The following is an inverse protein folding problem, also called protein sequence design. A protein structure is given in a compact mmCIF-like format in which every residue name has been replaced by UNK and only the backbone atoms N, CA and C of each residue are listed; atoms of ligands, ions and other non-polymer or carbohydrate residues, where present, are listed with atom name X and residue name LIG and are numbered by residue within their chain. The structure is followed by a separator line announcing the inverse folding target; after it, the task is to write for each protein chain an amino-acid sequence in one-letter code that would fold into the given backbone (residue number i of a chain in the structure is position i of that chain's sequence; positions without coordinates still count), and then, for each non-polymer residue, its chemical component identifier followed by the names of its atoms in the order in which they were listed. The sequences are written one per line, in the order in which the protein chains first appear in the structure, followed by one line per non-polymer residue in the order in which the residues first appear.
data_IF_270194409491
#
_entry.id   IF_270194409491
#
_cell.length_a   1.000
_cell.length_b   1.000
_cell.length_c   1.000
_cell.angle_alpha   90.00
_cell.angle_beta   90.00
_cell.angle_gamma   90.00
#
_symmetry.space_group_name_H-M   'P 1'
#
loop_
_entity.id
_entity.type
_entity.pdbx_description
1 polymer ?
#
# COMPACT_ATOMS: atom_id res chain seq x y z
N UNK A 1 4.66 21.52 18.32
CA UNK A 1 5.39 20.74 17.43
C UNK A 1 3.99 21.06 15.46
N UNK A 2 3.55 20.38 16.09
CA UNK A 2 2.21 20.97 14.61
C UNK A 2 1.34 21.99 14.63
N UNK A 3 1.50 22.44 16.32
CA UNK A 3 0.55 23.82 16.40
C UNK A 3 1.83 24.69 15.84
N UNK A 4 2.99 24.93 15.86
CA UNK A 4 4.02 25.60 16.15
C UNK A 4 4.50 25.58 14.62
N UNK A 5 4.25 24.34 13.76
CA UNK A 5 4.34 24.73 11.93
C UNK A 5 3.46 25.48 11.30
N UNK A 6 2.73 26.26 11.86
CA UNK A 6 1.66 27.67 11.31
C UNK A 6 2.58 28.06 10.33
N UNK A 7 3.62 27.85 9.77
CA UNK A 7 4.52 28.25 8.75
C UNK A 7 5.15 27.36 7.81
N UNK A 8 5.97 28.08 6.82
CA UNK A 8 6.65 27.03 5.87
C UNK A 8 7.25 25.69 6.60
N UNK A 9 6.33 24.52 5.84
CA UNK A 9 6.83 23.13 6.04
C UNK A 9 8.68 23.34 6.01
N UNK A 10 9.80 22.56 6.00
CA UNK A 10 10.84 22.97 6.29
C UNK A 10 11.07 22.14 4.81
N UNK A 11 11.86 23.05 3.77
CA UNK A 11 12.29 23.03 2.13
C UNK A 11 13.22 21.41 1.85
N UNK A 12 13.49 20.90 2.93
CA UNK A 12 14.22 19.71 3.21
C UNK A 12 13.71 18.07 3.53
N UNK A 13 12.56 18.64 3.72
CA UNK A 13 11.80 17.20 4.03
C UNK A 13 11.34 16.74 2.35
N UNK A 14 11.16 15.90 2.14
CA UNK A 14 10.38 15.01 0.94
C UNK A 14 8.92 15.39 1.05
N UNK A 15 8.84 15.33 -0.67
CA UNK A 15 7.50 16.07 -1.13
C UNK A 15 6.03 15.04 -0.40
N UNK A 16 6.52 13.99 -0.10
CA UNK A 16 4.93 13.11 0.94
C UNK A 16 5.05 13.38 1.99
N UNK A 17 6.03 13.68 3.14
CA UNK A 17 6.45 14.22 4.14
C UNK A 17 5.96 15.33 4.05
N UNK A 18 5.79 16.15 3.55
CA UNK A 18 5.27 17.80 3.25
C UNK A 18 4.07 17.72 2.88
N UNK A 19 3.47 16.95 1.80
CA UNK A 19 1.95 16.77 1.90
C UNK A 19 1.72 16.21 2.82
N UNK A 20 1.72 15.54 3.72
CA UNK A 20 1.46 14.20 4.36
C UNK A 20 0.95 15.16 5.67
N UNK A 21 1.32 16.19 5.94
CA UNK A 21 1.87 17.38 7.17
C UNK A 21 0.25 18.67 6.75
N UNK A 22 0.42 18.84 5.44
CA UNK A 22 -0.45 19.30 4.92
C UNK A 22 -1.65 19.19 4.81
N UNK A 23 -2.31 17.84 4.71
CA UNK A 23 -2.97 16.60 4.58
C UNK A 23 -3.67 16.32 6.15
N UNK A 24 -2.55 16.35 7.04
CA UNK A 24 -3.35 16.43 8.60
C UNK A 24 -3.45 17.73 9.08
N UNK A 25 -3.37 18.95 8.63
CA UNK A 25 -3.33 20.59 9.32
C UNK A 25 -5.09 20.31 8.30
N UNK A 26 -4.74 19.68 7.39
CA UNK A 26 -5.92 20.20 6.73
C UNK A 26 -7.32 18.95 6.88
N UNK A 27 -7.12 17.95 7.70
CA UNK A 27 -8.58 17.34 7.84
C UNK A 27 -8.70 17.84 9.28
N UNK A 28 -7.47 18.20 9.89
CA UNK A 28 -7.81 18.67 10.86
C UNK A 28 -8.92 20.35 11.52
N UNK A 29 -9.13 20.67 10.07
CA UNK A 29 -10.01 21.45 10.04
C UNK A 29 -9.36 23.14 9.78
N UNK A 30 -8.15 23.48 9.79
CA UNK A 30 -7.19 24.37 9.35
C UNK A 30 -7.41 25.50 8.18
N UNK A 31 -7.53 24.53 7.55
CA UNK A 31 -7.58 24.88 5.68
C UNK A 31 -9.40 25.77 5.56
N UNK A 32 -10.04 23.99 5.38
CA UNK A 32 -11.32 24.56 4.94
C UNK A 32 -12.52 23.40 5.37
N UNK A 33 -13.71 23.85 5.76
CA UNK A 33 -14.21 22.85 6.25
C UNK A 33 -14.96 22.00 5.80
N UNK A 34 -14.22 22.18 3.97
CA UNK A 34 -14.28 20.66 3.10
C UNK A 34 -13.51 19.67 3.77
N UNK A 35 -12.14 19.91 3.98
CA UNK A 35 -11.18 19.23 4.02
C UNK A 35 -11.58 18.29 5.54
N UNK A 36 -11.82 18.61 6.32
CA UNK A 36 -12.57 18.67 7.33
C UNK A 36 -13.77 17.45 7.22
N UNK A 37 -14.63 17.74 6.70
CA UNK A 37 -15.91 16.64 6.27
C UNK A 37 -15.19 15.72 4.95
N UNK A 38 -14.06 15.56 4.45
CA UNK A 38 -13.74 15.34 3.48
C UNK A 38 -12.89 13.91 4.26
N UNK A 39 -12.24 14.21 5.36
CA UNK A 39 -11.30 13.56 6.30
C UNK A 39 -12.00 12.24 6.34
N UNK A 40 -13.20 12.59 7.01
CA UNK A 40 -14.31 11.71 7.85
C UNK A 40 -14.19 11.02 6.17
N UNK A 41 -14.54 10.89 5.24
CA UNK A 41 -14.93 9.69 4.10
C UNK A 41 -13.49 8.62 4.37
N UNK A 42 -12.36 9.16 4.30
CA UNK A 42 -11.17 8.57 4.14
C UNK A 42 -11.62 7.28 5.23
N UNK A 43 -10.57 6.41 4.75
CA UNK A 43 -10.45 4.95 5.70
C UNK A 43 -9.55 5.34 6.92
N UNK A 44 -10.37 4.96 8.34
CA UNK A 44 -9.70 4.57 9.43
C UNK A 44 -8.53 4.22 9.31
N UNK A 45 -7.65 4.58 10.57
CA UNK A 45 -6.36 4.34 10.28
C UNK A 45 -6.41 2.63 10.96
N UNK A 46 -7.36 2.21 11.67
CA UNK A 46 -7.33 0.62 12.20
C UNK A 46 -7.84 -0.12 10.89
N UNK A 47 -8.23 0.40 9.86
CA UNK A 47 -8.67 -0.34 8.90
C UNK A 47 -7.63 -0.83 7.59
N UNK A 48 -6.38 -0.22 7.48
CA UNK A 48 -5.50 0.35 6.83
C UNK A 48 -4.41 -0.79 6.98
N UNK A 49 -4.06 -1.99 5.87
CA UNK A 49 -3.50 -3.12 6.11
C UNK A 49 -2.17 -2.41 5.83
N UNK A 50 -1.45 -1.33 5.28
CA UNK A 50 -0.31 -0.95 4.83
C UNK A 50 0.92 -1.37 6.33
N UNK A 51 1.97 -1.87 5.60
CA UNK A 51 2.75 -2.57 6.98
C UNK A 51 3.47 -1.43 7.48
N UNK A 52 3.58 0.35 6.95
CA UNK A 52 4.14 1.18 7.81
C UNK A 52 3.20 1.55 9.13
N UNK A 53 1.82 0.89 9.18
CA UNK A 53 1.01 1.41 10.10
C UNK A 53 0.54 0.13 11.25
N UNK A 54 1.49 -1.15 10.80
CA UNK A 54 1.15 -1.95 11.31
C UNK A 54 2.28 -1.84 12.63
N UNK A 55 1.70 -2.21 14.18
CA UNK A 55 2.71 -2.13 15.11
C UNK A 55 3.31 -3.31 15.12
N UNK A 56 4.37 -3.13 15.77
CA UNK A 56 5.48 -4.37 15.35
C UNK A 56 5.49 -5.82 15.44
N UNK A 57 4.29 -6.00 16.58
CA UNK A 57 4.22 -7.50 17.11
C UNK A 57 3.15 -7.95 16.21
N UNK A 58 2.56 -7.30 14.71
CA UNK A 58 1.70 -7.25 13.88
C UNK A 58 2.80 -7.83 12.21
N UNK A 59 3.88 -7.27 12.42
CA UNK A 59 4.48 -7.25 11.59
C UNK A 59 5.33 -8.81 11.45
N UNK A 60 5.53 -9.08 12.50
CA UNK A 60 6.14 -10.57 12.19
C UNK A 60 5.03 -11.80 11.93
N UNK A 61 3.44 -11.34 11.50
CA UNK A 61 2.80 -12.04 11.47
C UNK A 61 2.35 -11.86 9.62
N UNK A 62 3.81 -11.27 9.08
CA UNK A 62 3.95 -10.98 7.61
C UNK A 62 4.38 -12.40 7.13
N UNK A 63 5.42 -13.20 7.85
CA UNK A 63 6.38 -14.14 7.44
C UNK A 63 7.13 -13.75 6.39
N UNK A 64 7.46 -12.68 6.14
CA UNK A 64 8.67 -11.84 5.35
C UNK A 64 8.98 -10.56 5.84
N UNK A 65 10.49 -11.12 6.78
CA UNK A 65 11.69 -10.48 7.08
C UNK A 65 11.76 -9.02 6.46
N UNK A 66 11.92 -9.01 5.14
CA UNK A 66 12.61 -8.02 4.45
C UNK A 66 11.32 -7.17 4.78
N UNK A 67 9.93 -7.71 4.49
CA UNK A 67 9.46 -6.36 4.46
C UNK A 67 9.05 -5.87 5.99
N UNK A 68 8.75 -6.54 6.77
CA UNK A 68 8.76 -6.46 8.19
C UNK A 68 10.21 -5.48 8.62
N UNK A 69 11.62 -5.76 8.22
CA UNK A 69 12.40 -4.52 8.40
C UNK A 69 12.26 -3.10 7.50
N UNK A 70 11.74 -3.39 6.32
CA UNK A 70 11.35 -2.25 5.81
C UNK A 70 10.27 -1.07 6.32
N UNK A 71 9.42 -1.94 6.73
CA UNK A 71 8.06 -1.19 7.36
C UNK A 71 8.95 -0.45 8.90
N UNK A 72 9.70 -1.23 9.39
CA UNK A 72 10.06 -0.92 10.85
C UNK A 72 10.82 0.64 10.22
N UNK A 73 12.12 0.40 9.22
CA UNK A 73 12.83 1.59 8.35
C UNK A 73 12.05 2.79 8.15
N UNK A 74 10.48 2.43 7.72
CA UNK A 74 10.06 4.24 7.61
C UNK A 74 9.44 4.26 8.52
N UNK A 75 9.15 3.50 9.53
CA UNK A 75 8.36 3.51 10.91
C UNK A 75 9.84 4.68 11.60
N UNK A 76 10.77 4.38 11.96
CA UNK A 76 11.83 4.75 12.36
C UNK A 76 12.56 6.05 11.66
N UNK A 77 12.44 6.19 9.75
CA UNK A 77 12.38 7.13 9.50
C UNK A 77 11.64 8.62 9.87
N UNK A 78 10.34 8.10 9.74
CA UNK A 78 9.39 9.05 10.28
C UNK A 78 9.29 9.47 11.72
N UNK A 79 9.81 9.04 13.04
CA UNK A 79 9.89 8.77 14.46
C UNK A 79 11.09 9.75 14.17
N UNK A 80 12.32 9.43 13.94
CA UNK A 80 13.32 10.40 13.52
C UNK A 80 13.42 11.84 13.46
N UNK A 81 12.55 12.51 12.56
CA UNK A 81 11.92 13.57 12.07
C UNK A 81 10.92 14.25 13.40
N UNK A 82 9.87 13.39 13.94
CA UNK A 82 9.42 14.09 14.68
C UNK A 82 8.81 12.88 16.13
N UNK A 83 9.70 13.21 16.95
CA UNK A 83 9.76 12.03 17.85
C UNK A 83 8.87 11.98 18.79
N UNK A 84 7.64 13.35 18.90
CA UNK A 84 6.81 13.60 20.20
C UNK A 84 5.56 13.16 19.30
N UNK A 85 5.96 12.79 18.17
CA UNK A 85 4.54 12.47 17.35
C UNK A 85 4.08 10.96 16.74
N UNK A 86 5.40 10.57 16.50
CA UNK A 86 4.98 8.86 16.07
C UNK A 86 5.94 8.03 17.41
N UNK A 87 4.76 7.29 17.67
CA UNK A 87 5.47 6.28 18.41
C UNK A 87 7.02 5.41 18.24
N UNK A 88 7.47 5.00 19.42
CA UNK A 88 8.50 3.79 19.27
C UNK A 88 8.29 2.87 18.75
N UNK A 89 9.02 2.35 19.02
CA UNK A 89 8.55 0.89 18.02
C UNK A 89 8.43 -0.47 19.19
N UNK A 90 8.65 0.30 20.82
CA UNK A 90 8.46 -0.12 21.75
C UNK A 90 7.00 0.40 22.40
N UNK A 91 6.36 1.26 21.76
CA UNK A 91 5.10 1.79 22.22
C UNK A 91 4.06 1.21 22.17
N UNK A 92 3.07 1.24 23.14
CA UNK A 92 1.86 -0.06 23.50
C UNK A 92 1.00 0.23 21.99
N UNK A 93 0.82 -0.72 21.71
CA UNK A 93 0.13 -1.01 20.53
C UNK A 93 -1.35 0.12 20.19
N UNK A 94 -1.90 0.53 21.33
CA UNK A 94 -3.00 1.90 21.38
C UNK A 94 -2.44 3.15 20.88
N UNK A 95 -0.58 3.32 20.87
CA UNK A 95 -0.44 4.29 20.32
C UNK A 95 0.12 4.37 18.62
N UNK A 96 -0.45 3.38 18.21
CA UNK A 96 0.17 3.19 16.99
C UNK A 96 -1.53 2.58 15.78
N UNK A 97 -1.14 3.10 14.91
CA UNK A 97 -0.66 4.13 14.22
C UNK A 97 -0.84 5.52 14.71
N UNK A 98 -0.06 6.31 14.84
CA UNK A 98 0.03 8.03 14.97
C UNK A 98 -0.91 8.74 13.62
N UNK A 99 -1.84 9.75 14.20
CA UNK A 99 -1.84 10.82 12.96
C UNK A 99 -1.34 10.94 12.03
N UNK A 100 -0.21 11.28 11.66
CA UNK A 100 1.25 11.30 10.70
C UNK A 100 1.46 10.56 10.40
N UNK A 101 1.71 9.13 11.03
CA UNK A 101 1.66 7.63 10.02
C UNK A 101 0.48 7.57 9.07
N UNK A 102 -0.65 7.50 9.35
CA UNK A 102 -1.96 7.49 9.06
C UNK A 102 -2.47 8.47 7.99
N UNK A 103 -1.09 9.88 7.76
CA UNK A 103 -1.73 10.62 6.98
C UNK A 103 -0.42 10.44 5.76
N UNK A 104 0.45 10.11 6.14
CA UNK A 104 1.91 9.76 5.61
C UNK A 104 1.66 8.67 4.75
N UNK A 105 0.68 7.27 5.08
CA UNK A 105 0.04 6.38 4.74
C UNK A 105 -1.03 6.75 3.44
N UNK A 106 -1.56 7.69 3.66
CA UNK A 106 -2.70 7.87 2.68
C UNK A 106 -2.11 8.60 1.39
N UNK A 107 -1.25 9.33 2.00
CA UNK A 107 -0.21 10.38 0.76
C UNK A 107 0.31 9.25 -0.29
N UNK A 108 1.09 7.83 -0.16
CA UNK A 108 2.26 7.52 -0.66
C UNK A 108 1.03 6.54 -1.01
N UNK A 109 -0.27 5.92 -0.99
CA UNK A 109 -0.89 5.28 -1.75
C UNK A 109 -1.71 6.03 -2.59
N UNK A 110 -2.20 7.10 -2.45
CA UNK A 110 -3.50 7.90 -3.01
C UNK A 110 -3.38 9.47 -3.69
N UNK A 111 -1.97 9.73 -3.83
CA UNK A 111 -1.57 10.92 -4.23
C UNK A 111 -1.71 10.40 -5.78
N UNK A 112 -1.17 11.39 -7.02
CA UNK A 112 -1.17 11.62 -8.29
C UNK A 112 -0.63 12.68 -8.85
N UNK A 113 0.44 12.32 -9.94
CA UNK A 113 1.21 13.05 -10.33
C UNK A 113 0.77 14.58 -11.17
N UNK A 114 1.18 15.43 -10.39
CA UNK A 114 0.44 17.03 -11.21
C UNK A 114 1.35 17.59 -11.90
N UNK A 115 2.12 16.72 -12.69
CA UNK A 115 3.08 17.39 -13.17
C UNK A 115 4.34 16.77 -13.26
N UNK A 116 6.00 16.98 -13.95
CA UNK A 116 6.80 16.34 -13.68
C UNK A 116 7.18 16.45 -12.47
N UNK A 117 7.51 17.01 -11.32
CA UNK A 117 7.81 17.36 -10.11
C UNK A 117 7.10 17.44 -8.73
N UNK A 118 5.61 17.50 -9.21
CA UNK A 118 4.62 17.59 -8.67
C UNK A 118 3.54 16.47 -8.38
N UNK A 119 3.21 16.34 -7.00
CA UNK A 119 2.16 15.53 -6.84
C UNK A 119 0.94 16.27 -5.56
N UNK A 120 -0.02 15.68 -6.08
CA UNK A 120 -1.11 16.43 -5.29
C UNK A 120 -2.42 15.08 -4.60
N UNK A 121 -2.99 15.68 -3.30
CA UNK A 121 -3.58 14.44 -2.90
C UNK A 121 -5.25 15.31 -3.68
N UNK A 122 -5.84 14.38 -4.39
CA UNK A 122 -6.97 14.86 -5.30
C UNK A 122 -8.50 14.44 -4.63
N UNK A 123 -9.35 14.99 -4.17
CA UNK A 123 -10.47 14.47 -3.58
C UNK A 123 -11.47 13.73 -4.69
N UNK A 124 -12.15 13.04 -4.26
CA UNK A 124 -12.60 12.01 -5.02
C UNK A 124 -12.36 11.34 -6.06
N UNK A 125 -11.10 11.68 -6.75
CA UNK A 125 -10.40 10.36 -7.67
C UNK A 125 -9.58 9.58 -6.82
N UNK A 126 -8.97 10.08 -5.19
CA UNK A 126 -8.14 9.22 -4.50
C UNK A 126 -9.24 7.96 -4.23
N UNK A 127 -10.32 7.99 -4.09
CA UNK A 127 -11.35 7.17 -3.83
C UNK A 127 -11.30 5.82 -5.14
N UNK A 128 -10.76 6.15 -6.39
CA UNK A 128 -10.78 4.81 -7.34
C UNK A 128 -10.21 3.48 -7.02
N UNK A 129 -10.44 2.45 -7.02
CA UNK A 129 -10.14 1.87 -6.82
C UNK A 129 -8.78 0.88 -7.88
N UNK A 130 -7.50 0.15 -7.92
CA UNK A 130 -7.05 -0.42 -8.72
C UNK A 130 -7.65 -2.18 -9.63
N UNK A 131 -7.58 -1.84 -10.56
CA UNK A 131 -7.65 -2.84 -11.62
C UNK A 131 -5.81 -3.33 -12.17
N UNK A 132 -5.81 -4.44 -12.73
CA UNK A 132 -4.87 -4.50 -14.27
C UNK A 132 -5.27 -3.95 -15.12
N UNK A 133 -7.12 -3.97 -15.42
CA UNK A 133 -7.67 -3.72 -16.76
C UNK A 133 -8.49 -3.08 -16.19
N UNK A 134 -8.39 -1.75 -16.02
CA UNK A 134 -9.04 -0.23 -15.78
C UNK A 134 -10.20 -0.64 -16.70
N UNK A 135 -11.44 0.40 -16.06
CA UNK A 135 -12.10 0.93 -17.28
C UNK A 135 -12.45 2.50 -17.16
N UNK A 136 -11.23 3.06 -16.30
CA UNK A 136 -11.43 4.42 -16.27
C UNK A 136 -9.36 4.63 -16.69
N UNK A 137 -9.28 6.23 -16.55
CA UNK A 137 -8.22 6.82 -16.40
C UNK A 137 -8.45 7.96 -15.99
N UNK A 138 -6.72 8.87 -15.57
CA UNK A 138 -6.44 10.06 -14.73
C UNK A 138 -5.42 10.58 -16.08
N UNK A 139 -5.80 12.03 -15.83
CA UNK A 139 -4.91 12.85 -16.08
C UNK A 139 -4.84 14.50 -15.14
N UNK A 140 -3.63 14.78 -15.36
CA UNK A 140 -3.46 16.40 -14.79
C UNK A 140 -3.75 17.19 -16.15
N UNK A 141 -4.47 17.87 -15.97
CA UNK A 141 -4.65 19.21 -17.02
C UNK A 141 -3.95 20.55 -16.83
N UNK A 142 -2.71 21.01 -17.11
CA UNK A 142 -2.02 22.45 -16.37
C UNK A 142 -2.83 23.34 -17.11
N UNK A 143 -3.52 23.03 -18.18
CA UNK A 143 -4.30 24.32 -18.57
C UNK A 143 -5.65 24.71 -18.10
N UNK A 144 -6.16 23.48 -17.45
CA UNK A 144 -7.08 23.96 -17.21
C UNK A 144 -7.55 23.77 -15.43
N UNK A 145 -6.05 23.59 -15.16
CA UNK A 145 -5.48 23.43 -13.77
C UNK A 145 -6.78 22.43 -12.91
N UNK A 146 -6.73 21.53 -13.71
CA UNK A 146 -7.82 20.55 -12.86
C UNK A 146 -6.97 18.95 -13.62
N UNK A 147 -7.51 18.24 -12.42
CA UNK A 147 -7.39 16.64 -12.63
C UNK A 147 -8.73 15.90 -13.71
N UNK A 148 -8.67 15.35 -14.61
CA UNK A 148 -9.68 14.98 -15.04
C UNK A 148 -9.66 13.17 -14.51
N UNK A 149 -11.04 12.37 -14.26
CA UNK A 149 -11.18 10.75 -14.45
C UNK A 149 -11.85 10.83 -15.59
N UNK A 150 -11.35 10.19 -16.55
CA UNK A 150 -12.29 9.63 -17.80
C UNK A 150 -12.43 8.28 -17.65
N UNK A 151 -13.88 8.02 -18.29
CA UNK A 151 -13.95 6.28 -19.17
C UNK A 151 -12.86 6.44 -20.02
N UNK A 152 -12.51 4.83 -20.06
CA UNK A 152 -11.88 4.42 -21.29
C UNK A 152 -12.97 3.20 -22.04
N UNK A 153 -14.15 3.02 -21.46
CA UNK A 153 -14.79 2.56 -21.75
C UNK A 153 -16.32 2.57 -21.54
N UNK A 154 -17.39 1.81 -22.00
CA UNK A 154 -18.95 2.24 -21.56
C UNK A 154 -18.64 1.61 -20.16
N UNK A 155 -18.86 2.35 -18.88
CA UNK A 155 -19.41 1.65 -17.28
C UNK A 155 -20.85 1.34 -17.48
N UNK A 156 -20.67 0.21 -17.34
CA UNK A 156 -22.54 -0.08 -16.52
C UNK A 156 -23.16 0.69 -15.40
N UNK A 157 -24.40 0.55 -15.11
CA UNK A 157 -24.60 1.38 -13.88
C UNK A 157 -24.53 -0.32 -13.19
N UNK A 158 -24.26 0.68 -11.51
CA UNK A 158 -23.53 0.14 -10.40
C UNK A 158 -22.23 -1.03 -10.90
N UNK A 159 -21.71 -0.93 -11.85
CA UNK A 159 -20.13 -1.43 -12.18
C UNK A 159 -19.19 0.00 -11.29
N UNK A 160 -18.37 -0.53 -10.88
CA UNK A 160 -17.25 0.18 -10.57
C UNK A 160 -16.34 0.89 -10.76
N UNK A 161 -16.10 2.20 -10.94
CA UNK A 161 -14.80 2.83 -11.27
C UNK A 161 -13.29 2.36 -11.17
N UNK A 162 -12.71 1.56 -11.79
CA UNK A 162 -11.00 1.60 -11.33
C UNK A 162 -10.30 2.11 -12.08
N UNK A 163 -9.08 2.44 -12.03
CA UNK A 163 -7.80 2.98 -12.40
C UNK A 163 -6.64 2.52 -12.57
N UNK A 164 -5.97 2.25 -12.77
CA UNK A 164 -4.37 1.86 -12.85
C UNK A 164 -3.38 2.71 -11.98
N UNK A 165 -3.12 1.54 -10.65
CA UNK A 165 -2.28 2.65 -9.77
C UNK A 165 -0.67 2.37 -10.13
N UNK A 166 -0.34 1.49 -11.23
CA UNK A 166 1.01 1.42 -12.14
C UNK A 166 0.75 0.34 -12.86
N UNK A 167 2.03 0.16 -13.97
CA UNK A 167 1.65 -1.18 -14.85
C UNK A 167 3.02 -2.37 -14.00
N UNK A 168 2.51 -3.16 -14.19
CA UNK A 168 3.34 -4.81 -13.88
C UNK A 168 3.72 -4.56 -12.52
N UNK A 169 3.26 -4.10 -11.42
CA UNK A 169 3.66 -4.34 -9.71
C UNK A 169 3.33 -5.46 -8.97
N UNK A 170 4.46 -6.29 -8.91
CA UNK A 170 4.06 -6.94 -8.06
C UNK A 170 3.79 -7.02 -6.80
N UNK A 171 3.25 -8.13 -6.04
CA UNK A 171 2.50 -8.10 -4.76
C UNK A 171 3.27 -7.65 -3.91
N UNK A 172 4.29 -7.64 -3.60
CA UNK A 172 5.33 -7.30 -2.37
C UNK A 172 5.07 -5.73 -2.76
N UNK A 173 5.41 -4.57 -3.80
CA UNK A 173 4.94 -3.30 -4.30
C UNK A 173 3.76 -3.28 -3.64
N UNK A 174 2.47 -4.03 -4.27
CA UNK A 174 1.30 -3.31 -3.72
C UNK A 174 1.08 -3.39 -2.26
N UNK A 175 1.50 -4.38 -1.45
CA UNK A 175 1.23 -4.52 -0.22
C UNK A 175 1.90 -3.55 0.41
N UNK A 176 3.19 -2.90 0.32
CA UNK A 176 4.36 -1.98 0.81
C UNK A 176 3.33 -0.64 0.91
N UNK A 177 3.24 -0.68 -0.66
CA UNK A 177 2.67 0.87 -1.19
C UNK A 177 0.66 0.91 -0.45
N UNK A 178 0.45 0.16 -1.11
CA UNK A 178 -1.09 0.26 -1.11
C UNK A 178 -1.74 -0.68 0.15
N UNK A 179 -1.14 -1.80 1.04
CA UNK A 179 -1.49 -2.48 1.64
C UNK A 179 -2.72 -3.16 1.09
N UNK A 180 -2.58 -3.68 0.23
CA UNK A 180 -3.51 -5.03 -0.68
C UNK A 180 -2.59 -5.77 -1.48
N UNK A 181 -2.93 -7.00 -1.59
CA UNK A 181 -2.71 -8.14 -2.92
C UNK A 181 -3.58 -8.27 -3.91
N UNK A 182 -3.23 -8.74 -5.07
CA UNK A 182 -4.04 -9.22 -5.84
C UNK A 182 -4.94 -10.48 -5.98
N UNK A 183 -6.44 -10.23 -5.65
CA UNK A 183 -7.12 -11.35 -5.48
C UNK A 183 -7.40 -12.58 -6.50
N UNK A 184 -6.73 -14.26 -6.54
CA UNK A 184 -6.91 -14.75 -7.18
C UNK A 184 -5.40 -14.83 -8.14
N UNK A 185 -4.64 -13.70 -7.92
CA UNK A 185 -2.74 -14.34 -8.37
C UNK A 185 -2.61 -12.88 -9.00
N UNK A 186 -1.29 -12.47 -9.31
CA UNK A 186 -0.94 -11.56 -10.14
C UNK A 186 0.02 -11.71 -10.96
N UNK A 187 -0.29 -11.63 -11.79
CA UNK A 187 0.91 -11.97 -13.44
C UNK A 187 2.32 -11.51 -13.48
N UNK A 188 2.43 -10.07 -12.46
CA UNK A 188 3.48 -9.67 -12.42
C UNK A 188 4.22 -10.01 -10.92
N UNK A 189 3.40 -11.19 -10.32
CA UNK A 189 4.17 -11.76 -8.86
C UNK A 189 5.69 -11.86 -9.20
N UNK A 190 7.10 -12.05 -8.53
CA UNK A 190 7.97 -12.44 -8.43
C UNK A 190 7.97 -13.39 -7.10
N UNK A 191 8.64 -14.86 -7.12
CA UNK A 191 9.69 -15.45 -7.06
C UNK A 191 10.92 -14.97 -6.27
N UNK A 192 11.62 -14.22 -5.30
CA UNK A 192 13.01 -14.33 -5.38
C UNK A 192 13.73 -15.48 -5.39
N UNK A 193 14.97 -15.55 -6.35
CA UNK A 193 15.92 -17.22 -6.50
C UNK A 193 14.75 -17.84 -7.66
N UNK A 194 13.61 -17.41 -8.09
CA UNK A 194 13.20 -18.24 -9.57
C UNK A 194 13.60 -17.47 -10.71
N UNK A 195 14.61 -16.50 -10.75
CA UNK A 195 15.05 -16.01 -12.04
C UNK A 195 16.07 -16.73 -12.52
N UNK A 196 15.85 -16.97 -13.72
CA UNK A 196 15.89 -18.15 -14.83
C UNK A 196 15.57 -18.89 -14.65
N UNK A 197 14.16 -19.35 -14.10
CA UNK A 197 13.83 -21.06 -15.08
C UNK A 197 13.36 -21.13 -15.86
N UNK A 198 13.01 -22.40 -16.69
CA UNK A 198 12.46 -22.26 -17.93
C UNK A 198 11.22 -22.17 -18.14
N UNK A 199 11.06 -21.40 -18.92
CA UNK A 199 9.09 -20.96 -19.06
C UNK A 199 8.18 -22.31 -19.24
N UNK A 200 9.19 -23.31 -19.26
CA UNK A 200 8.19 -24.58 -19.60
C UNK A 200 8.11 -25.69 -18.49
N UNK A 201 8.85 -25.00 -17.11
CA UNK A 201 8.96 -25.62 -15.95
C UNK A 201 7.36 -26.20 -15.11
N UNK A 202 7.05 -27.96 -15.10
CA UNK A 202 6.16 -27.88 -14.29
C UNK A 202 6.77 -27.84 -13.42
N UNK A 203 5.26 -27.80 -12.19
CA UNK A 203 5.87 -28.14 -10.54
C UNK A 203 5.30 -30.13 -10.94
N UNK A 204 6.20 -30.82 -10.53
CA UNK A 204 5.93 -32.19 -11.11
C UNK A 204 5.80 -33.04 -9.26
N UNK A 205 4.51 -33.28 -9.33
CA UNK A 205 4.07 -33.92 -7.67
C UNK A 205 5.21 -35.07 -7.32
N UNK A 206 5.17 -36.14 -8.17
CA UNK A 206 6.23 -36.82 -7.54
C UNK A 206 7.35 -36.48 -7.16
N UNK A 207 7.95 -35.22 -7.73
CA UNK A 207 9.30 -34.54 -7.39
C UNK A 207 9.50 -34.29 -6.18
N UNK A 208 8.13 -33.35 -5.95
CA UNK A 208 7.80 -32.44 -4.98
C UNK A 208 7.60 -33.07 -3.66
N UNK A 209 6.95 -34.67 -3.72
CA UNK A 209 6.24 -35.58 -2.81
C UNK A 209 7.77 -36.11 -2.22
N UNK A 210 8.77 -36.73 -3.22
CA UNK A 210 9.92 -37.21 -2.95
C UNK A 210 10.80 -36.20 -2.20
N UNK A 211 11.48 -34.91 -2.44
CA UNK A 211 11.56 -33.57 -2.00
C UNK A 211 11.38 -33.33 -0.52
N UNK A 212 10.02 -33.39 -0.53
CA UNK A 212 9.06 -32.91 1.06
C UNK A 212 9.76 -34.17 1.90
N UNK A 213 9.57 -35.62 1.45
CA UNK A 213 10.34 -36.85 2.08
C UNK A 213 11.60 -37.06 2.65
N UNK A 214 12.56 -35.99 1.87
CA UNK A 214 14.18 -35.99 2.08
C UNK A 214 13.95 -35.02 2.99
N UNK A 215 13.23 -34.33 2.75
CA UNK A 215 12.99 -32.78 3.65
C UNK A 215 12.83 -33.34 5.25
N UNK A 216 12.02 -34.62 5.16
CA UNK A 216 11.36 -35.10 6.75
C UNK A 216 10.06 -34.58 6.87
N UNK A 217 9.43 -34.04 5.90
CA UNK A 217 7.74 -33.67 5.94
C UNK A 217 7.25 -34.46 5.53
N UNK A 218 6.31 -34.49 6.07
CA UNK A 218 5.23 -35.84 5.79
C UNK A 218 4.09 -35.11 5.13
N UNK A 219 3.53 -35.30 3.53
CA UNK A 219 2.85 -34.95 2.99
C UNK A 219 1.77 -35.17 3.67
N UNK A 220 1.15 -35.96 4.26
CA UNK A 220 -0.03 -35.85 5.07
C UNK A 220 -0.05 -35.68 6.31
N UNK A 221 0.14 -34.86 6.79
CA UNK A 221 0.98 -34.47 7.49
C UNK A 221 0.81 -32.77 7.52
N UNK A 222 0.62 -32.48 6.09
CA UNK A 222 0.36 -30.85 5.66
C UNK A 222 -0.55 -30.47 6.22
N UNK A 223 -1.55 -29.17 6.23
CA UNK A 223 -2.88 -28.56 6.38
C UNK A 223 -3.80 -29.06 5.02
N UNK A 224 -4.45 -28.90 5.33
CA UNK A 224 -5.81 -29.45 4.62
C UNK A 224 -5.79 -28.92 3.04
N UNK A 225 -5.72 -27.75 3.41
CA UNK A 225 -5.41 -26.43 2.30
C UNK A 225 -4.07 -26.41 1.33
N UNK A 226 -3.43 -26.83 1.76
CA UNK A 226 -1.74 -27.30 0.90
C UNK A 226 -2.14 -28.49 0.80
N UNK A 227 -2.47 -29.49 1.14
CA UNK A 227 -2.31 -30.89 1.03
C UNK A 227 -3.72 -30.80 -0.53
N UNK A 228 -4.62 -29.83 -0.12
CA UNK A 228 -5.48 -30.00 -1.72
C UNK A 228 -5.00 -29.29 -2.68
N UNK A 229 -4.10 -28.18 -2.37
CA UNK A 229 -3.32 -27.59 -3.49
C UNK A 229 -2.21 -28.68 -4.40
N UNK A 230 -1.60 -29.44 -3.31
CA UNK A 230 -0.92 -30.34 -4.23
C UNK A 230 -1.08 -31.31 -4.64
N UNK A 231 -2.54 -31.82 -4.21
CA UNK A 231 -3.34 -32.86 -5.30
C UNK A 231 -3.62 -32.33 -6.29
N UNK A 232 -4.09 -30.87 -6.91
CA UNK A 232 -4.61 -30.52 -8.01
C UNK A 232 -2.86 -30.05 -9.16
N UNK A 233 -1.81 -30.36 -8.57
CA UNK A 233 -0.64 -30.06 -9.55
C UNK A 233 -0.84 -31.42 -10.19
N UNK A 234 -0.16 -31.45 -12.00
CA UNK A 234 0.17 -32.01 -12.81
C UNK A 234 1.03 -33.43 -12.54
#
# INVERSE_FOLDING_TARGET
VVQEMGGDIPADFTWDIRLAIKLLEAIDGRWSPFWASYGELMQPYLTMANPMLLYPQLLVELQHEDMADAAVQQQQRLRDLFPDMVPGVYAPAEEFPSPLMWTWALVRSRCFTAGEQAFAFVPFLDMANHLEIPNADFEYAPQDSCFYLRAVRQIRQNEEVTISYGAAYDNRRLFAQYGFVEPGGNPYDTLPGMDGLPSDLVLSRPRLQETLKEKGVDFDSLQPNVAATLRSLP
#
